data_IF_791909305862
#
_entry.id   IF_791909305862
#
_cell.length_a   1.000
_cell.length_b   1.000
_cell.length_c   1.000
_cell.angle_alpha   90.00
_cell.angle_beta   90.00
_cell.angle_gamma   90.00
#
_symmetry.space_group_name_H-M   'P 1'
#
loop_
_entity.id
_entity.type
_entity.pdbx_description
1 polymer ?
#
# COMPACT_ATOMS: atom_id res chain seq x y z
N UNK A 1 -6.02 9.59 -17.90
CA UNK A 1 -7.67 9.80 -17.86
C UNK A 1 -8.59 10.44 -17.04
N UNK A 2 -8.65 11.33 -17.64
CA UNK A 2 -9.32 12.53 -15.73
C UNK A 2 -10.05 11.43 -15.05
N UNK A 3 -9.70 11.34 -13.54
CA UNK A 3 -10.54 10.58 -12.21
C UNK A 3 -12.05 10.84 -12.44
N UNK A 4 -12.83 10.12 -12.56
CA UNK A 4 -14.64 9.92 -12.49
C UNK A 4 -14.77 9.60 -11.30
N UNK A 5 -15.69 9.87 -10.12
CA UNK A 5 -16.12 9.60 -8.89
C UNK A 5 -17.79 8.34 -8.84
N UNK A 6 -17.50 6.93 -9.29
CA UNK A 6 -18.64 6.28 -9.82
C UNK A 6 -19.51 5.44 -8.78
N UNK A 7 -18.57 5.72 -7.38
CA UNK A 7 -19.50 5.00 -6.66
C UNK A 7 -18.99 5.47 -4.95
N UNK A 8 -20.16 5.82 -4.13
CA UNK A 8 -20.44 6.34 -2.97
C UNK A 8 -19.25 6.20 -1.73
N UNK A 9 -18.34 4.87 -2.15
CA UNK A 9 -17.59 4.63 -1.35
C UNK A 9 -15.84 4.45 -2.29
N UNK A 10 -14.96 4.17 -1.33
CA UNK A 10 -13.76 5.24 -2.45
C UNK A 10 -12.77 4.54 -1.07
N UNK A 11 -11.64 3.56 -2.29
CA UNK A 11 -10.34 3.66 -1.73
C UNK A 11 -8.95 4.47 -2.07
N UNK A 12 -8.41 5.20 -1.11
CA UNK A 12 -7.38 5.70 -2.46
C UNK A 12 -6.05 5.54 -1.48
N UNK A 13 -5.44 5.02 -2.79
CA UNK A 13 -4.14 4.27 -2.65
C UNK A 13 -2.78 4.95 -3.54
N UNK A 14 -1.73 4.77 -3.14
CA UNK A 14 -0.41 4.84 -3.90
C UNK A 14 -0.63 5.44 -5.34
N UNK A 15 0.02 3.74 -5.67
CA UNK A 15 0.00 3.45 -7.42
C UNK A 15 -0.43 2.39 -7.91
N UNK A 16 -0.47 2.11 -8.65
CA UNK A 16 -1.02 0.72 -9.23
C UNK A 16 -0.98 -0.30 -9.12
N UNK A 17 0.35 -0.87 -8.69
CA UNK A 17 0.40 -2.17 -7.78
C UNK A 17 -0.25 -2.18 -6.76
N UNK A 18 -1.11 -1.00 -5.59
CA UNK A 18 -1.60 -0.93 -4.76
C UNK A 18 -3.38 -1.30 -5.06
N UNK A 19 -3.30 -0.40 -6.15
CA UNK A 19 -4.84 -0.38 -6.93
C UNK A 19 -4.99 -2.28 -7.08
N UNK A 20 -4.29 -3.02 -7.84
CA UNK A 20 -4.54 -4.73 -8.33
C UNK A 20 -4.46 -5.28 -6.79
N UNK A 21 -3.51 -5.00 -5.91
CA UNK A 21 -3.62 -6.02 -4.90
C UNK A 21 -5.02 -5.80 -3.95
N UNK A 22 -5.43 -4.15 -3.81
CA UNK A 22 -6.64 -3.56 -3.13
C UNK A 22 -7.81 -4.25 -3.97
N UNK A 23 -7.67 -4.28 -4.86
CA UNK A 23 -8.91 -5.20 -6.29
C UNK A 23 -8.76 -6.50 -5.96
N UNK A 24 -8.26 -7.16 -5.26
CA UNK A 24 -7.75 -8.67 -5.36
C UNK A 24 -8.18 -8.92 -4.19
N UNK A 25 -8.11 -8.03 -3.36
CA UNK A 25 -8.13 -8.44 -1.93
C UNK A 25 -9.60 -8.23 -1.66
N UNK A 26 -10.07 -6.91 -1.90
CA UNK A 26 -11.51 -6.93 -2.13
C UNK A 26 -12.39 -7.60 -2.59
N UNK A 27 -12.38 -8.24 -3.54
CA UNK A 27 -12.64 -9.54 -4.51
C UNK A 27 -13.26 -10.71 -3.51
N UNK A 28 -11.89 -10.80 -3.08
CA UNK A 28 -11.50 -12.08 -1.94
C UNK A 28 -12.67 -12.02 -0.68
N UNK A 29 -12.55 -10.75 -0.28
CA UNK A 29 -13.21 -9.96 0.87
C UNK A 29 -14.60 -10.08 0.53
N UNK A 30 -14.86 -9.95 -0.34
CA UNK A 30 -16.56 -10.15 -1.39
C UNK A 30 -16.97 -8.66 -0.90
N UNK A 31 -16.34 -7.42 -1.47
CA UNK A 31 -16.68 -6.04 -1.34
C UNK A 31 -16.72 -5.47 -2.50
N UNK A 32 -17.39 -5.61 -3.33
CA UNK A 32 -17.50 -5.11 -4.78
C UNK A 32 -17.95 -4.03 -4.75
N UNK A 33 -18.57 -2.59 -4.13
CA UNK A 33 -19.00 -2.07 -3.97
C UNK A 33 -17.90 -0.56 -3.06
N UNK A 34 -16.83 -0.98 -3.82
CA UNK A 34 -15.40 0.35 -3.30
C UNK A 34 -15.35 0.38 -4.83
N UNK A 35 -14.92 2.04 -5.03
CA UNK A 35 -13.86 2.58 -6.53
C UNK A 35 -12.20 2.35 -6.01
N UNK A 36 -11.66 1.95 -6.32
CA UNK A 36 -10.25 2.28 -6.06
C UNK A 36 -9.71 3.55 -7.04
N UNK A 37 -9.31 4.28 -6.57
CA UNK A 37 -8.60 5.30 -6.86
C UNK A 37 -6.95 5.29 -6.50
N UNK A 38 -6.12 5.69 -7.62
CA UNK A 38 -4.54 5.89 -7.62
C UNK A 38 -4.64 7.65 -7.48
N UNK A 39 -4.30 7.82 -6.14
CA UNK A 39 -3.40 9.45 -5.66
C UNK A 39 -2.50 9.63 -5.99
N UNK A 40 -1.05 8.54 -6.01
CA UNK A 40 -0.03 8.89 -5.99
C UNK A 40 0.74 8.85 -5.00
N UNK A 41 1.98 8.87 -4.66
CA UNK A 41 3.10 8.85 -3.45
C UNK A 41 2.65 10.12 -2.55
N UNK A 42 3.74 10.16 -1.43
CA UNK A 42 3.73 11.48 -0.68
C UNK A 42 3.88 12.40 -1.00
N UNK A 43 3.97 13.29 -2.31
CA UNK A 43 4.39 14.60 -2.81
C UNK A 43 3.37 14.55 -3.18
N UNK A 44 2.88 13.72 -4.17
CA UNK A 44 1.36 13.74 -5.12
C UNK A 44 0.47 13.68 -4.39
N UNK A 45 0.15 13.04 -3.14
CA UNK A 45 -1.04 13.08 -2.70
C UNK A 45 -1.41 14.04 -1.87
N UNK A 46 -0.58 15.08 -1.77
CA UNK A 46 -1.10 16.53 -1.31
C UNK A 46 -1.41 17.19 -2.64
N UNK A 47 -1.38 16.87 -3.21
CA UNK A 47 -2.01 17.79 -4.81
C UNK A 47 -3.18 17.16 -5.29
N UNK A 48 -3.03 16.01 -5.81
CA UNK A 48 -4.50 15.08 -5.66
C UNK A 48 -5.39 14.94 -5.05
N UNK A 49 -5.01 14.63 -3.64
CA UNK A 49 -6.43 14.76 -2.49
C UNK A 49 -7.26 16.08 -2.58
N UNK A 50 -6.67 17.26 -2.31
CA UNK A 50 -7.23 18.83 -2.83
C UNK A 50 -8.03 18.64 -3.98
N UNK A 51 -7.70 17.99 -5.26
CA UNK A 51 -8.30 17.81 -6.43
C UNK A 51 -9.08 17.05 -6.09
N UNK A 52 -9.01 15.44 -5.66
CA UNK A 52 -10.08 14.47 -5.83
C UNK A 52 -11.70 15.51 -4.70
N UNK A 53 -11.11 16.38 -4.01
CA UNK A 53 -12.66 16.68 -3.15
C UNK A 53 -13.39 17.62 -3.89
N UNK A 54 -12.85 18.35 -4.79
CA UNK A 54 -13.16 19.31 -5.31
C UNK A 54 -13.79 18.28 -7.38
N UNK A 55 -13.50 17.15 -7.27
CA UNK A 55 -14.18 16.84 -8.54
C UNK A 55 -15.45 16.33 -8.44
N UNK A 56 -16.65 16.34 -9.73
CA UNK A 56 -17.96 16.05 -10.23
C UNK A 56 -17.99 14.54 -9.51
N UNK A 57 -19.13 14.29 -8.48
CA UNK A 57 -19.27 13.27 -7.89
C UNK A 57 -18.97 12.88 -6.26
N UNK A 58 -17.78 13.89 -5.53
CA UNK A 58 -17.21 13.42 -4.70
C UNK A 58 -18.51 14.38 -3.79
N UNK A 59 -19.35 14.68 -3.90
CA UNK A 59 -20.36 15.17 -3.09
C UNK A 59 -21.04 13.71 -2.69
N UNK A 60 -21.26 13.40 -3.31
CA UNK A 60 -21.96 11.85 -3.60
C UNK A 60 -21.13 10.54 -2.62
N UNK A 61 -20.00 10.72 -1.99
CA UNK A 61 -19.43 9.88 -1.06
C UNK A 61 -19.88 9.76 -0.43
N UNK A 62 -19.88 9.09 0.51
CA UNK A 62 -20.23 8.10 1.73
C UNK A 62 -19.35 8.27 2.79
N UNK A 63 -17.96 7.24 2.38
CA UNK A 63 -17.21 7.06 3.18
C UNK A 63 -15.70 6.71 2.27
N UNK A 64 -14.65 7.20 2.69
CA UNK A 64 -13.77 6.96 2.20
C UNK A 64 -12.56 6.07 2.95
N UNK A 65 -11.47 5.58 2.24
CA UNK A 65 -10.43 4.94 3.41
C UNK A 65 -9.05 5.19 2.47
N UNK A 66 -8.01 5.83 3.49
CA UNK A 66 -6.79 6.37 2.43
C UNK A 66 -5.90 5.30 3.38
N UNK A 67 -5.09 4.33 2.38
CA UNK A 67 -3.75 3.69 2.25
C UNK A 67 -2.78 4.05 1.87
N UNK A 68 -1.54 3.96 2.84
CA UNK A 68 -0.47 4.30 2.61
C UNK A 68 0.69 3.43 3.52
N UNK A 69 1.80 3.52 2.60
CA UNK A 69 3.00 2.35 3.40
C UNK A 69 3.56 3.61 4.21
N UNK A 70 3.92 2.85 5.10
CA UNK A 70 4.84 3.68 6.31
C UNK A 70 6.04 4.24 5.86
N UNK A 71 6.41 3.58 4.83
CA UNK A 71 7.95 3.55 4.58
C UNK A 71 8.48 3.42 5.31
N UNK A 72 9.50 4.71 6.01
CA UNK A 72 10.57 4.49 7.41
C UNK A 72 10.37 5.13 8.59
N UNK A 73 8.75 5.35 8.36
CA UNK A 73 7.83 6.18 9.60
C UNK A 73 6.55 6.41 9.54
N UNK A 74 5.76 5.28 10.38
CA UNK A 74 4.56 5.21 10.11
C UNK A 74 3.54 6.21 10.70
N UNK A 75 4.37 6.82 12.18
CA UNK A 75 3.37 8.25 12.45
C UNK A 75 3.84 9.37 11.76
N UNK A 76 5.12 9.40 11.22
CA UNK A 76 4.83 10.81 10.42
C UNK A 76 4.07 10.59 9.25
N UNK A 77 3.91 8.95 8.88
CA UNK A 77 3.42 9.25 7.61
C UNK A 77 1.40 9.66 7.89
N UNK A 78 1.22 8.99 9.16
CA UNK A 78 -0.27 8.83 9.46
C UNK A 78 -0.65 10.69 9.76
N UNK A 79 0.82 11.32 10.38
CA UNK A 79 0.62 12.55 11.02
C UNK A 79 -0.25 13.53 9.51
N UNK A 80 1.05 13.19 8.81
CA UNK A 80 1.33 14.38 7.54
C UNK A 80 -0.27 13.86 6.55
N UNK A 81 -1.18 12.56 6.83
CA UNK A 81 -2.48 12.74 6.25
C UNK A 81 -3.23 13.57 7.16
N UNK A 82 -3.12 12.88 8.60
CA UNK A 82 -4.07 13.84 9.17
C UNK A 82 -4.11 15.42 9.27
N UNK A 83 -2.88 15.61 8.93
CA UNK A 83 -2.81 17.37 8.73
C UNK A 83 -3.39 17.41 7.48
N UNK A 84 -3.31 17.11 6.06
CA UNK A 84 -4.19 17.28 5.11
C UNK A 84 -5.69 16.85 5.14
N UNK A 85 -6.29 16.03 6.00
CA UNK A 85 -7.57 15.92 6.28
C UNK A 85 -7.82 17.35 7.06
N UNK A 86 -7.28 17.51 8.33
CA UNK A 86 -7.72 18.55 9.37
C UNK A 86 -8.00 19.97 8.20
N UNK A 87 -6.94 20.29 7.37
CA UNK A 87 -6.46 21.55 6.44
C UNK A 87 -7.65 21.29 5.33
N UNK A 88 -8.38 20.29 5.33
CA UNK A 88 -9.54 20.75 4.16
C UNK A 88 -10.74 20.28 4.77
N UNK A 89 -10.65 20.38 6.52
CA UNK A 89 -12.06 19.98 6.99
C UNK A 89 -12.55 18.61 6.64
N UNK A 90 -12.11 17.70 6.84
CA UNK A 90 -12.37 16.61 6.48
C UNK A 90 -12.02 15.41 7.71
N UNK A 91 -13.04 14.68 8.39
CA UNK A 91 -13.05 13.89 9.51
C UNK A 91 -11.53 13.28 9.71
N UNK A 92 -10.92 13.61 10.96
CA UNK A 92 -9.63 12.91 11.12
C UNK A 92 -9.26 11.95 11.60
N UNK A 93 -9.70 10.49 11.53
CA UNK A 93 -9.03 9.46 12.82
C UNK A 93 -7.61 9.63 13.62
N UNK A 94 -7.46 9.27 14.63
CA UNK A 94 -6.76 9.58 15.23
C UNK A 94 -5.51 8.37 15.24
N UNK A 95 -5.55 7.49 14.62
CA UNK A 95 -5.02 5.89 14.78
C UNK A 95 -5.07 5.45 13.37
N UNK A 96 -3.86 4.45 13.09
CA UNK A 96 -4.21 3.39 12.19
C UNK A 96 -5.00 2.80 12.55
N UNK A 97 -5.94 2.76 11.77
CA UNK A 97 -6.74 1.15 11.20
C UNK A 97 -7.83 1.70 12.23
N UNK A 98 -7.80 3.21 12.23
CA UNK A 98 -9.45 3.87 12.82
C UNK A 98 -10.42 4.57 11.65
N UNK A 99 -11.75 4.52 11.92
CA UNK A 99 -12.37 5.07 11.28
C UNK A 99 -13.40 6.23 12.07
N UNK A 100 -13.50 7.34 11.86
CA UNK A 100 -14.74 8.33 11.89
C UNK A 100 -15.30 8.88 10.93
N UNK A 101 -16.49 8.85 11.40
CA UNK A 101 -17.56 9.68 10.78
C UNK A 101 -18.30 11.21 11.49
N UNK A 102 -18.40 12.04 10.40
CA UNK A 102 -18.69 13.13 10.94
C UNK A 102 -19.60 13.75 9.57
N UNK A 103 -20.16 15.05 9.73
CA UNK A 103 -21.41 15.38 8.80
C UNK A 103 -21.86 14.49 7.36
N UNK A 104 -21.94 12.96 8.17
CA UNK A 104 -22.28 12.22 7.25
C UNK A 104 -21.35 11.59 6.18
N UNK A 105 -19.96 11.78 6.19
CA UNK A 105 -18.83 10.61 5.57
C UNK A 105 -18.36 10.16 6.78
N UNK A 106 -17.90 9.10 6.29
CA UNK A 106 -17.08 8.25 6.95
C UNK A 106 -15.31 8.10 6.57
N UNK A 107 -14.18 8.36 7.46
CA UNK A 107 -13.18 8.27 6.70
C UNK A 107 -12.07 7.52 7.74
N UNK A 108 -11.36 6.64 7.11
CA UNK A 108 -10.32 5.87 7.77
C UNK A 108 -9.51 5.98 7.10
N UNK A 109 -7.94 5.75 8.02
CA UNK A 109 -6.48 5.87 7.66
C UNK A 109 -5.90 4.18 8.00
N UNK A 110 -5.18 3.72 7.05
CA UNK A 110 -4.57 2.31 7.06
C UNK A 110 -3.08 2.56 7.01
N UNK A 111 -2.33 2.18 7.86
CA UNK A 111 -0.58 2.41 7.80
C UNK A 111 -0.54 1.41 7.61
N UNK A 112 0.38 0.62 5.90
CA UNK A 112 1.16 -0.42 5.98
C UNK A 112 1.89 -0.95 6.23
N UNK A 113 2.69 -1.77 6.68
CA UNK A 113 1.84 -2.87 7.02
C UNK A 113 0.97 -3.16 8.22
N UNK A 114 0.53 -1.68 9.10
CA UNK A 114 -0.55 -2.13 10.05
C UNK A 114 0.31 -1.68 11.38
N UNK A 115 0.72 -2.92 12.29
CA UNK A 115 0.98 -2.57 13.50
C UNK A 115 3.24 -2.47 13.56
N UNK A 116 3.62 -2.02 12.88
CA UNK A 116 5.18 -1.84 12.18
C UNK A 116 5.41 -0.78 11.91
N UNK A 117 6.59 0.02 12.71
CA UNK A 117 6.61 1.37 12.79
C UNK A 117 7.53 1.78 11.06
N UNK A 118 7.70 0.89 10.80
CA UNK A 118 7.99 1.10 8.79
C UNK A 118 7.79 -0.11 7.79
N UNK A 119 7.82 -0.18 6.82
CA UNK A 119 7.69 -0.73 5.81
C UNK A 119 6.79 -0.34 4.90
N UNK A 120 6.06 -1.62 3.94
CA UNK A 120 5.94 -1.12 2.53
C UNK A 120 4.50 -2.64 2.30
N UNK A 121 4.12 -2.41 0.94
CA UNK A 121 3.41 -3.25 0.29
C UNK A 121 3.85 -4.07 0.62
N UNK A 122 4.93 -4.40 -0.29
CA UNK A 122 5.91 -5.42 -0.24
C UNK A 122 6.41 -6.71 1.06
N UNK A 123 6.53 -5.90 2.20
CA UNK A 123 6.73 -6.41 3.32
C UNK A 123 5.11 -7.79 3.62
N UNK A 124 4.27 -6.93 3.67
CA UNK A 124 3.03 -7.37 3.96
C UNK A 124 2.79 -8.52 3.17
N UNK A 125 2.86 -8.38 1.62
CA UNK A 125 2.63 -9.36 0.59
C UNK A 125 3.60 -10.62 1.03
N UNK A 126 5.02 -10.48 1.23
CA UNK A 126 5.98 -11.59 1.00
C UNK A 126 5.56 -12.11 2.74
N UNK A 127 5.28 -11.27 3.81
CA UNK A 127 4.46 -12.38 4.91
C UNK A 127 3.28 -13.10 4.62
N UNK A 128 2.89 -13.04 3.62
CA UNK A 128 1.55 -13.76 3.59
C UNK A 128 1.96 -15.23 3.08
N UNK A 129 3.60 -15.21 2.39
CA UNK A 129 4.00 -16.52 1.70
C UNK A 129 5.10 -17.01 2.78
N UNK A 130 5.01 -16.61 3.88
CA UNK A 130 6.76 -16.74 4.46
C UNK A 130 7.25 -18.08 4.69
N UNK A 131 6.52 -18.90 4.93
CA UNK A 131 7.01 -20.44 4.16
C UNK A 131 7.22 -20.96 3.09
N UNK A 132 6.71 -19.74 1.72
CA UNK A 132 7.20 -20.45 0.56
C UNK A 132 8.78 -20.58 0.09
N UNK A 133 9.13 -21.91 -0.66
CA UNK A 133 10.18 -22.31 -0.57
C UNK A 133 11.06 -21.48 -1.89
N UNK A 134 10.59 -20.43 -2.90
CA UNK A 134 10.98 -19.50 -2.94
C UNK A 134 11.50 -18.34 -1.84
N UNK A 135 10.90 -18.10 -1.46
CA UNK A 135 11.16 -16.96 -0.31
C UNK A 135 12.79 -17.42 0.43
N UNK A 136 12.83 -18.52 0.58
CA UNK A 136 14.18 -19.05 1.40
C UNK A 136 15.29 -19.02 0.33
N UNK A 137 14.98 -19.11 -1.06
CA UNK A 137 16.34 -18.85 -1.87
C UNK A 137 16.29 -17.42 -2.39
N UNK A 138 15.35 -16.83 -2.09
CA UNK A 138 15.47 -15.41 -2.53
C UNK A 138 16.44 -14.75 -1.23
N UNK A 139 15.85 -15.14 0.19
CA UNK A 139 16.89 -14.70 1.33
C UNK A 139 18.46 -15.24 1.39
N UNK A 140 18.77 -16.12 0.55
CA UNK A 140 19.74 -16.84 0.67
C UNK A 140 20.61 -15.84 -0.52
N UNK A 141 19.84 -15.35 -1.64
CA UNK A 141 20.85 -14.81 -2.72
C UNK A 141 20.63 -13.30 -2.01
N UNK A 142 19.64 -12.61 -1.71
CA UNK A 142 20.05 -11.41 -0.90
C UNK A 142 21.58 -11.53 0.11
N UNK A 143 21.48 -12.03 1.14
CA UNK A 143 22.61 -12.33 2.06
C UNK A 143 23.85 -12.61 0.97
N UNK A 144 23.92 -13.61 0.23
CA UNK A 144 24.76 -13.47 -0.72
C UNK A 144 25.58 -12.00 -1.28
N UNK A 145 24.15 -11.28 -1.18
CA UNK A 145 25.09 -10.05 -1.95
C UNK A 145 24.94 -9.18 -1.06
N UNK A 146 24.24 -9.04 0.08
CA UNK A 146 25.39 -8.43 1.16
C UNK A 146 26.74 -8.59 1.46
N UNK A 147 27.40 -9.86 1.56
CA UNK A 147 28.62 -10.24 1.28
C UNK A 147 29.41 -9.95 0.31
N UNK A 148 28.94 -9.56 -0.91
CA UNK A 148 29.83 -9.30 -1.83
C UNK A 148 29.43 -7.57 -2.58
N UNK A 149 28.67 -6.59 -2.24
CA UNK A 149 28.54 -5.47 -2.52
C UNK A 149 28.80 -4.73 -1.72
N UNK A 150 28.85 -3.73 -1.92
CA UNK A 150 29.51 -2.18 -0.86
C UNK A 150 27.95 -1.51 -0.47
N UNK A 151 27.33 -1.17 1.04
CA UNK A 151 26.36 -0.49 1.23
C UNK A 151 25.84 0.74 0.09
N UNK A 152 24.96 1.10 -0.12
CA UNK A 152 24.31 2.14 -1.07
C UNK A 152 24.19 3.09 -0.22
N UNK A 153 25.27 4.15 0.13
CA UNK A 153 24.84 5.53 0.92
C UNK A 153 24.03 6.27 0.31
N UNK A 154 23.39 6.83 0.95
CA UNK A 154 22.36 8.19 -0.01
C UNK A 154 23.20 9.12 -0.26
N UNK A 155 22.53 9.84 -1.72
CA UNK A 155 23.90 11.23 -1.94
C UNK A 155 25.07 11.21 -2.03
N UNK A 156 25.43 10.11 -1.83
CA UNK A 156 27.18 9.67 -2.33
C UNK A 156 26.93 9.24 -3.79
N UNK A 157 27.98 9.92 -4.65
CA UNK A 157 28.35 9.75 -6.17
C UNK A 157 29.06 8.20 -6.20
N UNK A 158 28.31 7.71 -6.90
CA UNK A 158 28.42 5.94 -7.34
C UNK A 158 30.30 6.20 -7.89
N UNK A 159 30.99 6.04 -7.32
CA UNK A 159 32.54 5.75 -8.31
C UNK A 159 32.35 4.33 -9.02
N UNK A 160 32.87 4.69 -9.97
CA UNK A 160 33.12 3.58 -11.53
C UNK A 160 33.57 2.48 -10.68
N UNK A 161 33.06 1.36 -11.19
CA UNK A 161 33.50 0.07 -11.11
C UNK A 161 33.19 -0.66 -9.85
N UNK A 162 31.96 -0.22 -9.13
CA UNK A 162 31.93 -0.35 -7.88
C UNK A 162 30.12 -0.98 -8.26
N UNK A 163 29.90 -1.70 -7.26
CA UNK A 163 28.69 -2.59 -7.39
C UNK A 163 28.28 -2.21 -5.72
N UNK A 164 26.95 -1.43 -5.53
CA UNK A 164 26.31 -1.27 -4.82
C UNK A 164 25.16 -2.45 -4.37
N UNK A 165 24.39 -2.54 -3.25
CA UNK A 165 23.39 -3.14 -2.91
C UNK A 165 22.14 -2.60 -3.22
N UNK A 166 20.71 -3.17 -3.50
CA UNK A 166 19.64 -2.43 -3.75
C UNK A 166 19.26 -1.24 -2.83
N UNK A 167 18.97 -0.09 -3.11
CA UNK A 167 18.47 0.46 -2.33
C UNK A 167 17.57 0.40 -1.73
N UNK A 168 16.49 -0.35 -2.09
CA UNK A 168 15.33 -0.93 -1.09
C UNK A 168 15.18 -2.35 -1.17
N UNK A 169 15.66 -2.64 0.05
CA UNK A 169 15.36 -4.52 0.25
C UNK A 169 14.27 -5.41 -0.14
N UNK A 170 13.13 -4.39 0.50
CA UNK A 170 11.68 -4.96 0.20
C UNK A 170 11.21 -5.18 -1.10
N UNK A 171 12.04 -4.02 -2.03
CA UNK A 171 11.27 -4.63 -3.69
C UNK A 171 12.08 -5.35 -4.36
N UNK A 172 13.20 -5.39 -3.69
CA UNK A 172 14.59 -6.34 -4.30
C UNK A 172 14.09 -7.91 -4.14
N UNK A 173 13.86 -7.72 -2.62
CA UNK A 173 13.32 -9.07 -2.43
C UNK A 173 12.17 -9.29 -2.64
N UNK A 174 11.13 -8.80 -3.50
CA UNK A 174 9.72 -8.84 -3.57
C UNK A 174 9.62 -9.05 -5.15
N UNK A 175 10.46 -8.23 -5.91
CA UNK A 175 11.14 -8.92 -7.02
C UNK A 175 11.72 -10.05 -7.29
N UNK A 176 12.80 -10.41 -6.51
CA UNK A 176 13.65 -11.57 -6.96
C UNK A 176 12.05 -12.97 -6.55
N UNK A 177 11.35 -12.73 -5.61
CA UNK A 177 10.38 -13.63 -5.21
C UNK A 177 9.59 -14.01 -6.33
N UNK A 178 9.29 -12.73 -7.18
CA UNK A 178 8.16 -12.51 -7.94
C UNK A 178 9.01 -13.05 -9.42
N UNK A 179 10.13 -13.17 -9.72
CA UNK A 179 10.81 -13.82 -10.15
C UNK A 179 11.59 -15.53 -10.45
N UNK A 180 10.85 -15.62 -9.15
CA UNK A 180 10.73 -17.56 -8.96
C UNK A 180 9.81 -18.36 -9.36
N UNK A 181 8.26 -17.74 -9.27
CA UNK A 181 7.16 -18.01 -9.72
C UNK A 181 7.08 -19.09 -10.83
N UNK A 182 6.44 -19.83 -11.42
CA UNK A 182 6.28 -20.62 -12.42
C UNK A 182 5.81 -20.27 -13.65
N UNK A 183 5.42 -18.89 -13.74
CA UNK A 183 4.72 -18.21 -14.64
C UNK A 183 5.22 -16.79 -13.89
N UNK A 184 5.46 -16.32 -15.16
CA UNK A 184 6.52 -14.72 -15.33
C UNK A 184 5.29 -13.69 -14.60
N UNK A 185 5.16 -13.32 -13.84
CA UNK A 185 4.82 -11.79 -12.93
C UNK A 185 5.44 -10.98 -12.71
N UNK A 186 5.05 -9.64 -13.64
CA UNK A 186 5.69 -8.64 -13.77
C UNK A 186 5.32 -7.70 -12.36
N UNK A 187 4.72 -7.30 -11.56
CA UNK A 187 4.62 -6.51 -10.68
C UNK A 187 4.02 -7.27 -9.11
N UNK A 188 3.37 -6.51 -8.13
CA UNK A 188 3.27 -7.37 -7.20
C UNK A 188 1.41 -7.54 -7.19
N UNK A 189 0.98 -6.46 -8.21
CA UNK A 189 -0.27 -6.17 -7.81
C UNK A 189 -0.49 -7.34 -9.15
N UNK A 190 -0.57 -7.75 -9.69
CA UNK A 190 -0.54 -8.69 -10.96
C UNK A 190 -0.26 -10.32 -9.76
N UNK A 191 0.45 -10.12 -9.16
CA UNK A 191 1.04 -11.32 -8.53
C UNK A 191 -0.24 -11.88 -7.37
N UNK A 192 -1.22 -10.98 -6.92
CA UNK A 192 -1.85 -10.57 -6.09
C UNK A 192 -3.50 -11.00 -6.85
N UNK A 193 -3.68 -10.80 -7.96
CA UNK A 193 -4.87 -11.46 -8.86
C UNK A 193 -4.04 -12.77 -9.67
N UNK A 194 -3.13 -13.04 -9.60
CA UNK A 194 -2.99 -14.45 -9.76
C UNK A 194 -2.50 -15.63 -8.85
N UNK A 195 -3.58 -15.20 -7.22
CA UNK A 195 -3.25 -16.12 -6.50
C UNK A 195 -1.37 -16.57 -5.47
N UNK A 196 -0.27 -15.42 -6.19
CA UNK A 196 0.89 -15.41 -5.54
C UNK A 196 1.17 -15.70 -4.22
N UNK A 197 -0.24 -14.85 -3.04
CA UNK A 197 0.35 -14.79 -2.22
C UNK A 197 -1.21 -15.11 -1.44
N UNK A 198 -1.10 -15.31 0.03
CA UNK A 198 -2.34 -16.32 0.54
C UNK A 198 -3.42 -14.86 1.20
N UNK A 199 -4.24 -14.29 0.30
CA UNK A 199 -5.12 -13.04 0.98
C UNK A 199 -5.66 -13.60 2.07
N UNK A 200 -5.87 -15.37 2.65
CA UNK A 200 -6.46 -14.71 4.08
C UNK A 200 -5.06 -15.24 5.04
N UNK A 201 -4.15 -14.69 4.62
CA UNK A 201 -3.11 -15.15 6.03
C UNK A 201 -3.39 -14.42 7.57
N UNK A 202 -3.28 -14.81 8.55
CA UNK A 202 -3.32 -14.18 9.59
C UNK A 202 -2.81 -12.58 9.88
N UNK A 203 -1.84 -12.59 9.15
CA UNK A 203 -1.13 -10.77 8.86
C UNK A 203 -2.32 -9.96 8.22
N UNK A 204 -2.99 -10.50 7.56
CA UNK A 204 -3.62 -9.77 6.53
C UNK A 204 -5.06 -9.16 7.66
N UNK A 205 -5.39 -9.70 8.69
CA UNK A 205 -6.86 -10.14 9.59
C UNK A 205 -7.33 -8.20 10.04
N UNK A 206 -6.08 -7.85 10.51
CA UNK A 206 -6.02 -6.16 10.69
C UNK A 206 -6.51 -5.68 9.26
N UNK A 207 -6.29 -5.49 8.71
CA UNK A 207 -6.92 -4.72 7.03
C UNK A 207 -7.83 -5.47 6.63
N UNK A 208 -8.04 -6.48 6.75
CA UNK A 208 -9.35 -7.08 6.33
C UNK A 208 -10.62 -6.36 6.93
N UNK A 209 -10.39 -6.54 8.35
CA UNK A 209 -11.72 -6.17 9.40
C UNK A 209 -11.27 -4.34 9.16
N UNK A 210 -10.21 -3.69 8.70
CA UNK A 210 -10.16 -2.22 8.44
C UNK A 210 -11.26 -2.04 6.91
N UNK A 211 -11.00 -3.13 6.54
CA UNK A 211 -11.90 -3.06 4.84
C UNK A 211 -13.32 -3.30 5.08
N UNK A 212 -13.91 -4.31 5.65
CA UNK A 212 -14.58 -4.61 6.05
C UNK A 212 -15.73 -3.43 6.61
N UNK A 213 -15.44 -2.83 6.55
CA UNK A 213 -16.48 -1.13 7.47
C UNK A 213 -16.67 -0.21 5.82
N UNK A 214 -16.01 -0.77 5.07
CA UNK A 214 -16.69 -0.07 3.94
C UNK A 214 -18.08 -0.94 3.37
N UNK A 215 -18.22 -2.34 3.45
CA UNK A 215 -19.15 -3.47 3.17
C UNK A 215 -20.85 -2.27 3.15
N UNK A 216 -20.69 -1.57 4.60
CA UNK A 216 -21.86 -0.73 5.58
C UNK A 216 -21.54 0.40 5.14
N UNK A 217 -20.81 1.19 3.96
CA UNK A 217 -21.07 2.88 3.98
C UNK A 217 -21.96 3.27 3.43
#
# INVERSE_FOLDING_TARGET
>A
MPITIKKPTLLLVEGKDEVNFFQALLDDCQIPEVQIIEVGGKDKFKLEFPALLNLDGFSNVKSYAIIRDADNDANATLTSIQSLLSKHHQPVPNDCGEWVNNDGIRVGIYIVPGNQSEGMLENLCLDTVINHPVLHCVDHYLSCLEEKLESNVEGADKEPGKYYLPRNRAKARMHAFLAGQNKWVPSLGLAAKKGCFNLNAEVLSDLRGFLEILKNA
#
